data_IF_807413136737
#
_entry.id   IF_807413136737
#
_cell.length_a   1.000
_cell.length_b   1.000
_cell.length_c   1.000
_cell.angle_alpha   90.00
_cell.angle_beta   90.00
_cell.angle_gamma   90.00
#
_symmetry.space_group_name_H-M   'P 1'
#
loop_
_entity.id
_entity.type
_entity.pdbx_description
1 polymer ?
#
# COMPACT_ATOMS: atom_id res chain seq x y z
N UNK A 1 -3.82 -24.00 -5.27
CA UNK A 1 -3.63 -23.28 -4.18
C UNK A 1 -3.94 -21.87 -4.48
N UNK A 2 -4.94 -21.18 -3.59
CA UNK A 2 -5.17 -19.78 -3.74
C UNK A 2 -4.25 -18.88 -3.13
N UNK A 3 -3.40 -17.77 -4.16
CA UNK A 3 -2.95 -17.24 -3.23
C UNK A 3 -2.94 -16.08 -2.34
N UNK A 4 -2.53 -15.96 -1.14
CA UNK A 4 -3.31 -15.35 0.26
C UNK A 4 -3.18 -13.68 0.03
N UNK A 5 -4.61 -13.12 0.07
CA UNK A 5 -4.44 -12.15 0.02
C UNK A 5 -3.52 -11.01 1.13
N UNK A 6 -3.03 -10.29 0.53
CA UNK A 6 -2.27 -9.29 1.92
C UNK A 6 -2.64 -7.95 1.16
N UNK A 7 -2.81 -7.23 2.73
CA UNK A 7 -2.98 -6.13 3.02
C UNK A 7 -2.34 -4.98 3.50
N UNK A 8 -1.70 -4.43 2.35
CA UNK A 8 -0.55 -3.17 3.07
C UNK A 8 -1.18 -1.74 3.89
N UNK A 9 -1.45 -2.14 4.84
CA UNK A 9 -1.77 -0.78 5.41
C UNK A 9 -0.99 0.68 5.28
N UNK A 10 -1.65 1.58 5.61
CA UNK A 10 -1.11 3.26 5.31
C UNK A 10 -1.97 4.20 6.47
N UNK A 11 -1.07 4.71 7.39
CA UNK A 11 -1.98 5.04 8.39
C UNK A 11 -0.89 6.88 8.04
N UNK A 12 -1.64 7.84 7.33
CA UNK A 12 -1.23 9.01 6.82
C UNK A 12 -1.95 10.05 7.43
N UNK A 13 -0.90 10.35 8.40
CA UNK A 13 -1.85 12.34 9.34
C UNK A 13 -0.93 13.62 8.52
N UNK A 14 -1.68 14.20 7.96
CA UNK A 14 -1.10 15.41 7.08
C UNK A 14 0.42 15.12 6.45
N UNK A 15 0.56 13.69 6.12
CA UNK A 15 1.79 13.69 5.39
C UNK A 15 1.78 13.52 3.48
N UNK A 16 0.86 14.47 3.43
CA UNK A 16 0.92 14.63 1.79
C UNK A 16 2.14 14.48 0.79
N UNK A 17 2.90 15.60 1.33
CA UNK A 17 4.43 15.51 0.56
C UNK A 17 4.80 14.02 0.65
N UNK A 18 4.87 13.09 1.64
CA UNK A 18 5.12 11.75 0.86
C UNK A 18 4.39 10.73 0.88
N UNK A 19 3.30 11.07 0.89
CA UNK A 19 2.27 9.95 0.34
C UNK A 19 2.55 9.03 -1.05
N UNK A 20 2.49 10.95 -2.19
CA UNK A 20 2.99 9.14 -3.30
C UNK A 20 4.29 8.92 -3.52
N UNK A 21 5.16 9.30 -3.16
CA UNK A 21 6.64 8.47 -3.03
C UNK A 21 6.05 7.32 -2.08
N UNK A 22 5.58 6.63 -1.12
CA UNK A 22 4.91 6.04 -0.47
C UNK A 22 3.83 4.70 -1.15
N UNK A 23 3.23 5.28 -1.99
CA UNK A 23 2.05 5.16 -3.01
C UNK A 23 2.93 4.48 -4.39
N UNK A 24 3.90 5.12 -4.84
CA UNK A 24 4.64 4.46 -6.08
C UNK A 24 5.26 3.49 -5.39
N UNK A 25 5.94 3.42 -4.29
CA UNK A 25 6.61 2.25 -3.69
C UNK A 25 6.12 1.15 -3.54
N UNK A 26 4.76 1.23 -3.02
CA UNK A 26 3.85 -0.07 -2.65
C UNK A 26 3.19 -0.44 -3.85
N UNK A 27 3.45 0.02 -4.90
CA UNK A 27 2.72 -0.12 -6.59
C UNK A 27 3.88 -0.86 -7.16
N UNK A 28 4.78 -0.59 -6.49
CA UNK A 28 6.22 -1.65 -7.31
C UNK A 28 6.48 -3.37 -6.27
N UNK A 29 5.53 -3.93 -5.75
CA UNK A 29 5.41 -5.30 -5.53
C UNK A 29 5.35 -6.22 -6.60
N UNK A 30 6.46 -7.20 -6.36
CA UNK A 30 6.51 -8.39 -7.16
C UNK A 30 4.84 -9.34 -6.81
N UNK A 31 4.53 -9.38 -6.05
CA UNK A 31 3.72 -10.09 -5.35
C UNK A 31 2.27 -10.01 -6.05
N UNK A 32 1.28 -10.30 -6.51
CA UNK A 32 0.37 -10.00 -7.48
C UNK A 32 -0.97 -9.65 -6.40
N UNK A 33 -1.27 -10.89 -5.40
CA UNK A 33 -2.20 -10.86 -4.45
C UNK A 33 -2.76 -9.22 -3.49
N UNK A 34 -2.30 -8.41 -3.68
CA UNK A 34 -2.89 -7.65 -2.37
C UNK A 34 -3.44 -6.48 -2.44
N UNK A 35 -3.81 -5.41 -1.45
CA UNK A 35 -4.69 -4.37 -1.50
C UNK A 35 -4.69 -3.35 -0.88
N UNK A 36 -4.47 -2.22 -0.55
CA UNK A 36 -4.13 -0.93 -0.39
C UNK A 36 -4.79 -0.33 0.44
N UNK A 37 -5.00 -0.30 2.07
CA UNK A 37 -5.97 0.61 3.18
C UNK A 37 -4.99 1.61 3.34
N UNK A 38 -5.76 2.45 3.30
CA UNK A 38 -5.04 4.13 3.81
C UNK A 38 -6.14 4.95 4.35
N UNK A 39 -5.94 5.29 5.76
CA UNK A 39 -6.27 5.87 6.38
C UNK A 39 -5.92 6.84 6.80
N UNK A 40 -6.55 8.25 7.13
CA UNK A 40 -6.10 9.39 7.55
C UNK A 40 -5.75 9.72 9.30
#
# INVERSE_FOLDING_TARGET
MEEPLVTVGVASYNNSAYLRQTLESIRQQTYPHWELLIVD
#
